data_IF_287372214073
#
_entry.id   IF_287372214073
#
_cell.length_a   1.000
_cell.length_b   1.000
_cell.length_c   1.000
_cell.angle_alpha   90.00
_cell.angle_beta   90.00
_cell.angle_gamma   90.00
#
_symmetry.space_group_name_H-M   'P 1'
#
loop_
_entity.id
_entity.type
_entity.pdbx_description
1 polymer ?
#
# COMPACT_ATOMS: atom_id res chain seq x y z
N UNK A 1 -7.80 -6.15 -20.68
CA UNK A 1 -7.09 -4.48 -20.65
C UNK A 1 -7.89 -3.55 -20.12
N UNK A 2 -7.18 -2.71 -19.26
CA UNK A 2 -7.39 -1.32 -18.54
C UNK A 2 -7.52 -0.31 -19.43
N UNK A 3 -9.13 -0.15 -20.19
CA UNK A 3 -9.12 0.51 -21.34
C UNK A 3 -9.44 2.48 -20.28
N UNK A 4 -8.54 3.15 -20.88
CA UNK A 4 -9.01 4.54 -20.04
C UNK A 4 -10.35 5.05 -20.95
N UNK A 5 -10.90 5.47 -20.20
CA UNK A 5 -12.39 5.91 -20.54
C UNK A 5 -12.49 6.73 -21.75
N UNK A 6 -11.35 7.49 -21.95
CA UNK A 6 -11.65 8.14 -23.00
C UNK A 6 -11.36 7.66 -24.30
N UNK A 7 -10.70 6.23 -24.54
CA UNK A 7 -10.42 5.13 -25.18
C UNK A 7 -11.21 4.30 -25.79
N UNK A 8 -12.44 4.61 -26.09
CA UNK A 8 -13.09 3.82 -26.85
C UNK A 8 -12.50 3.86 -28.48
N UNK A 9 -12.16 2.58 -29.12
CA UNK A 9 -11.36 2.39 -30.23
C UNK A 9 -10.04 2.70 -30.49
N UNK A 10 -8.91 2.12 -31.21
CA UNK A 10 -7.54 2.27 -31.68
C UNK A 10 -7.52 3.55 -31.65
N UNK A 11 -6.46 3.42 -31.20
CA UNK A 11 -5.34 4.83 -31.03
C UNK A 11 -5.87 5.86 -31.98
N UNK A 12 -6.62 7.22 -31.50
CA UNK A 12 -6.71 8.26 -31.99
C UNK A 12 -5.76 8.82 -33.18
N UNK A 13 -5.98 9.27 -34.34
CA UNK A 13 -4.40 9.75 -35.17
C UNK A 13 -4.45 10.98 -34.56
N UNK A 14 -4.93 12.20 -33.60
CA UNK A 14 -4.88 12.96 -33.21
C UNK A 14 -3.81 12.79 -32.24
N UNK A 15 -3.07 11.97 -31.50
CA UNK A 15 -2.78 11.53 -30.65
C UNK A 15 -0.51 11.98 -31.01
N UNK A 16 -0.33 12.60 -30.19
CA UNK A 16 1.41 13.77 -30.42
C UNK A 16 2.00 13.21 -29.38
N UNK A 17 2.26 12.10 -28.35
CA UNK A 17 3.13 12.50 -27.60
C UNK A 17 3.48 10.43 -27.08
N UNK A 18 4.54 10.83 -26.38
CA UNK A 18 4.97 9.29 -26.33
C UNK A 18 4.28 8.84 -25.62
N UNK A 19 3.52 9.51 -24.45
CA UNK A 19 2.95 8.66 -22.91
C UNK A 19 1.74 7.77 -23.65
N UNK A 20 1.35 8.22 -24.88
CA UNK A 20 -0.08 8.01 -25.66
C UNK A 20 0.25 7.20 -26.50
N UNK A 21 1.26 6.88 -27.15
CA UNK A 21 1.66 6.40 -28.40
C UNK A 21 1.47 4.83 -28.31
N UNK A 22 1.81 4.30 -28.95
CA UNK A 22 1.79 2.45 -28.98
C UNK A 22 3.48 2.63 -28.73
N UNK A 23 3.64 1.37 -27.98
CA UNK A 23 5.20 1.00 -27.54
C UNK A 23 5.19 -0.11 -28.63
N UNK A 24 6.92 -0.60 -28.92
CA UNK A 24 7.40 -1.58 -29.51
C UNK A 24 6.48 -3.14 -29.17
N UNK A 25 6.22 -2.94 -27.56
CA UNK A 25 5.75 -4.52 -26.72
C UNK A 25 4.13 -4.37 -27.13
N UNK A 26 3.42 -3.09 -27.68
CA UNK A 26 1.99 -3.52 -27.85
C UNK A 26 1.77 -3.99 -29.31
N UNK A 27 3.14 -4.14 -30.44
CA UNK A 27 3.33 -5.05 -31.89
C UNK A 27 3.80 -6.17 -31.50
N UNK A 28 4.54 -6.53 -30.48
CA UNK A 28 5.49 -7.64 -30.19
C UNK A 28 4.89 -7.94 -28.81
N UNK A 29 3.90 -8.40 -28.31
CA UNK A 29 3.85 -8.65 -27.11
C UNK A 29 4.24 -9.85 -26.45
N UNK A 30 5.11 -10.54 -27.13
CA UNK A 30 5.63 -11.94 -26.87
C UNK A 30 7.25 -11.26 -26.87
N UNK A 31 7.87 -9.97 -27.24
CA UNK A 31 9.13 -9.81 -26.85
C UNK A 31 9.48 -9.97 -26.00
N UNK A 32 11.09 -10.51 -25.16
CA UNK A 32 11.96 -10.57 -24.44
C UNK A 32 11.85 -9.03 -24.03
N UNK A 33 11.82 -9.19 -22.35
CA UNK A 33 11.89 -7.34 -21.80
C UNK A 33 13.32 -7.02 -21.36
N UNK A 34 13.86 -6.68 -22.35
CA UNK A 34 15.37 -6.43 -21.32
C UNK A 34 15.25 -5.14 -20.59
N UNK A 35 14.38 -4.66 -20.05
CA UNK A 35 13.87 -3.36 -19.07
C UNK A 35 14.73 -3.77 -17.78
N UNK A 36 14.15 -4.82 -17.46
CA UNK A 36 13.89 -4.88 -16.14
C UNK A 36 15.41 -5.07 -15.59
N UNK A 37 16.97 -5.50 -16.77
CA UNK A 37 18.20 -5.43 -16.42
C UNK A 37 18.89 -4.35 -16.47
N UNK A 38 17.67 -2.97 -16.79
CA UNK A 38 18.35 -1.66 -16.10
C UNK A 38 17.70 -0.75 -15.52
N UNK A 39 16.96 -1.73 -14.43
CA UNK A 39 15.98 -1.14 -13.61
C UNK A 39 16.97 -0.54 -12.09
N UNK A 40 16.29 0.79 -11.44
CA UNK A 40 17.10 1.33 -10.59
C UNK A 40 18.53 1.29 -10.83
N UNK A 41 19.00 1.75 -12.20
CA UNK A 41 20.15 2.05 -12.47
C UNK A 41 20.47 3.33 -11.60
N UNK A 42 21.79 3.60 -11.53
CA UNK A 42 22.47 4.72 -10.86
C UNK A 42 21.93 6.08 -11.62
N UNK A 43 21.96 6.06 -12.84
CA UNK A 43 21.46 7.81 -13.64
C UNK A 43 19.76 7.69 -12.88
N UNK A 44 19.30 6.65 -12.67
CA UNK A 44 17.65 7.07 -12.19
C UNK A 44 17.76 7.86 -10.72
N UNK A 45 18.98 7.88 -10.25
CA UNK A 45 19.23 7.69 -8.77
C UNK A 45 19.47 9.45 -8.59
N UNK A 46 18.81 10.24 -8.21
CA UNK A 46 19.28 11.29 -7.94
C UNK A 46 20.58 11.56 -6.81
N UNK A 47 20.56 10.55 -5.76
CA UNK A 47 21.24 10.56 -4.53
C UNK A 47 22.96 10.85 -4.93
N UNK A 48 23.06 10.33 -6.17
CA UNK A 48 24.36 9.89 -6.64
C UNK A 48 25.46 8.91 -6.14
N UNK A 49 26.45 8.47 -6.79
CA UNK A 49 27.16 7.19 -7.08
C UNK A 49 28.17 7.11 -5.17
N UNK A 50 28.28 7.83 -4.84
CA UNK A 50 28.89 8.09 -3.57
C UNK A 50 27.99 8.29 -2.70
N UNK A 51 26.87 8.37 -2.31
CA UNK A 51 25.75 8.25 -1.71
C UNK A 51 25.63 6.88 -0.72
N UNK A 52 25.32 6.60 0.51
CA UNK A 52 25.97 5.51 1.12
C UNK A 52 24.50 5.91 2.19
N UNK A 53 23.81 5.45 2.30
CA UNK A 53 22.74 5.15 3.16
C UNK A 53 22.81 4.77 4.53
N UNK A 54 23.75 3.33 4.43
CA UNK A 54 23.85 3.00 6.33
C UNK A 54 24.97 4.29 6.81
N UNK A 55 25.94 4.62 6.44
CA UNK A 55 25.92 6.04 7.09
C UNK A 55 25.46 7.46 7.35
N UNK A 56 24.43 7.52 6.26
CA UNK A 56 23.73 8.44 6.57
C UNK A 56 22.33 8.19 7.76
N UNK A 57 22.16 7.13 7.45
CA UNK A 57 21.33 6.52 8.92
C UNK A 57 21.85 6.64 10.14
N UNK A 58 22.74 5.94 10.48
CA UNK A 58 23.62 6.35 11.46
C UNK A 58 24.09 7.30 12.02
N UNK A 59 23.58 8.71 11.18
CA UNK A 59 23.62 9.95 12.21
C UNK A 59 22.26 10.40 12.26
N UNK A 60 21.21 9.92 12.01
CA UNK A 60 19.98 9.91 12.54
C UNK A 60 19.59 9.70 13.93
N UNK A 61 19.50 10.74 14.48
CA UNK A 61 18.53 10.73 15.85
C UNK A 61 17.16 10.37 16.04
N UNK A 62 17.24 8.79 15.91
CA UNK A 62 15.82 7.88 16.10
C UNK A 62 15.37 8.10 17.30
N UNK A 63 15.68 8.89 18.03
CA UNK A 63 14.98 9.29 19.38
C UNK A 63 14.14 10.39 18.98
N UNK A 64 14.87 11.77 18.74
CA UNK A 64 14.07 12.52 18.32
C UNK A 64 13.14 12.18 17.05
N UNK A 65 13.42 11.34 15.58
CA UNK A 65 12.41 10.98 14.85
C UNK A 65 11.06 10.31 15.44
N UNK A 66 11.59 9.37 16.34
CA UNK A 66 10.12 8.59 16.82
C UNK A 66 9.16 9.84 17.93
N UNK A 67 9.74 11.09 19.35
CA UNK A 67 9.48 11.82 19.26
C UNK A 67 8.07 12.94 17.93
N UNK A 68 8.95 13.11 17.26
CA UNK A 68 7.98 13.93 16.20
C UNK A 68 7.12 13.00 15.52
N UNK A 69 6.87 11.35 15.37
CA UNK A 69 6.24 10.81 14.77
C UNK A 69 5.16 10.66 16.17
N UNK A 70 5.36 10.67 17.29
CA UNK A 70 4.24 10.51 18.11
C UNK A 70 3.85 11.77 18.28
N UNK A 71 3.97 13.18 17.96
CA UNK A 71 3.53 14.23 18.17
C UNK A 71 2.56 14.48 16.77
N UNK A 72 3.25 13.75 15.56
CA UNK A 72 2.34 13.87 14.49
C UNK A 72 1.31 13.28 14.39
N UNK A 73 1.15 11.64 15.19
CA UNK A 73 -0.20 10.97 15.25
C UNK A 73 -0.94 11.49 15.70
N UNK A 74 -0.72 12.54 16.75
CA UNK A 74 -2.26 13.47 17.84
C UNK A 74 -2.10 14.94 16.79
N UNK A 75 -1.41 15.14 16.01
CA UNK A 75 -1.61 16.84 14.78
C UNK A 75 -2.33 16.61 14.11
N UNK A 76 -3.59 16.31 14.54
CA UNK A 76 -4.92 15.97 13.36
C UNK A 76 -4.79 17.43 12.62
N UNK A 77 -4.43 16.87 10.90
CA UNK A 77 -4.97 17.81 9.97
C UNK A 77 -6.00 17.91 9.28
N UNK A 78 -6.67 19.34 8.86
CA UNK A 78 -7.78 19.51 8.61
C UNK A 78 -8.60 19.01 7.52
N UNK A 79 -7.05 18.45 6.11
CA UNK A 79 -6.90 18.27 5.13
C UNK A 79 -7.49 16.51 4.90
N UNK A 80 -7.13 15.75 6.25
CA UNK A 80 -7.57 14.04 6.58
C UNK A 80 -7.38 14.30 8.36
N UNK A 81 -9.10 14.69 8.36
CA UNK A 81 -8.64 14.55 10.34
C UNK A 81 -8.93 12.94 10.50
N UNK A 82 -7.67 13.02 11.85
CA UNK A 82 -7.50 11.70 12.41
C UNK A 82 -8.92 10.93 13.36
N UNK A 83 -8.57 9.98 12.65
CA UNK A 83 -9.70 9.16 13.70
C UNK A 83 -9.32 8.56 15.40
N UNK A 84 -10.30 9.53 15.64
CA UNK A 84 -10.17 9.46 17.68
C UNK A 84 -9.17 9.99 18.56
N UNK A 85 -8.67 11.21 17.42
CA UNK A 85 -7.55 12.03 17.23
C UNK A 85 -6.44 11.87 17.29
N UNK A 86 -6.02 10.72 16.53
CA UNK A 86 -5.15 9.52 16.67
C UNK A 86 -5.00 9.08 14.83
N UNK A 87 -3.23 9.42 14.00
CA UNK A 87 -3.04 8.43 12.84
C UNK A 87 -2.63 7.44 13.05
N UNK A 88 -2.28 7.05 14.34
CA UNK A 88 -1.32 5.60 14.91
C UNK A 88 -2.27 4.66 14.12
N UNK A 89 -3.46 3.77 14.00
CA UNK A 89 -3.94 3.06 13.17
C UNK A 89 -4.26 3.13 11.62
N UNK A 90 -4.14 4.05 11.08
CA UNK A 90 -3.74 4.36 9.25
C UNK A 90 -2.60 4.09 9.18
N UNK A 91 -0.97 5.08 9.93
CA UNK A 91 0.72 4.14 10.35
C UNK A 91 0.54 2.60 10.34
N UNK A 92 -0.28 1.80 10.82
CA UNK A 92 -0.15 0.60 11.42
C UNK A 92 -0.65 -0.02 9.89
N UNK A 93 -1.58 0.29 9.24
CA UNK A 93 -2.47 0.28 8.37
C UNK A 93 -1.10 0.31 6.80
N UNK A 94 -0.61 1.23 6.84
CA UNK A 94 0.43 2.05 5.95
C UNK A 94 1.54 0.86 5.93
N UNK A 95 2.17 0.29 7.36
CA UNK A 95 3.34 -0.46 7.10
C UNK A 95 3.07 -1.72 6.80
N UNK A 96 2.06 -2.33 7.10
CA UNK A 96 1.45 -3.30 7.19
C UNK A 96 0.96 -3.60 5.41
N UNK A 97 0.44 -2.80 5.12
CA UNK A 97 0.34 -2.90 3.20
C UNK A 97 2.11 -3.00 2.68
N UNK A 98 2.50 -1.99 3.45
CA UNK A 98 3.93 -1.68 2.69
C UNK A 98 4.70 -2.94 2.52
N UNK A 99 4.96 -3.80 3.69
CA UNK A 99 5.58 -4.94 3.71
C UNK A 99 4.93 -6.10 3.17
N UNK A 100 3.28 -6.06 3.52
CA UNK A 100 2.27 -6.85 2.78
C UNK A 100 2.27 -7.68 1.54
N UNK A 101 2.93 -7.58 0.89
CA UNK A 101 3.32 -7.94 -0.91
C UNK A 101 3.96 -8.44 -0.77
N UNK A 102 4.98 -9.03 -0.39
CA UNK A 102 6.03 -10.12 -0.21
C UNK A 102 5.75 -11.35 -0.19
N UNK A 103 6.15 -12.24 -1.40
CA UNK A 103 5.89 -13.44 -1.54
C UNK A 103 7.42 -14.46 -1.02
N UNK A 104 6.89 -14.92 -0.73
CA UNK A 104 8.41 -16.04 -0.85
C UNK A 104 8.63 -17.01 -1.57
N UNK A 105 8.12 -17.04 -2.96
CA UNK A 105 8.44 -18.43 -3.93
C UNK A 105 9.20 -17.43 -5.00
N UNK A 106 9.07 -16.08 -5.01
CA UNK A 106 10.78 -15.59 -5.72
C UNK A 106 11.05 -13.98 -4.72
N UNK A 107 10.72 -14.17 -3.60
CA UNK A 107 11.32 -12.97 -2.82
C UNK A 107 11.09 -11.28 -3.06
N UNK A 108 9.90 -11.12 -3.94
CA UNK A 108 9.30 -9.95 -4.45
C UNK A 108 8.40 -9.43 -4.13
N UNK A 109 8.52 -8.14 -3.89
CA UNK A 109 7.18 -7.65 -2.66
C UNK A 109 7.97 -7.03 -1.89
N UNK A 110 6.93 -6.55 -0.91
CA UNK A 110 7.94 -5.73 0.74
C UNK A 110 8.31 -4.97 0.87
N UNK A 111 8.65 -4.12 2.21
CA UNK A 111 8.57 -3.11 2.18
C UNK A 111 10.47 -2.60 1.80
N UNK A 112 11.21 -3.32 1.58
CA UNK A 112 12.63 -2.96 1.36
C UNK A 112 12.98 -2.13 0.53
N UNK A 113 12.12 -2.01 -0.39
CA UNK A 113 12.26 -0.36 -1.58
C UNK A 113 11.19 0.81 -1.16
N UNK A 114 10.66 0.91 0.01
CA UNK A 114 9.89 1.41 -0.34
C UNK A 114 8.48 1.75 -1.45
N UNK A 115 8.21 0.69 -2.31
CA UNK A 115 8.06 1.31 -3.34
C UNK A 115 6.18 1.35 -3.58
N UNK A 116 5.90 1.22 -2.20
CA UNK A 116 4.20 1.64 -1.96
C UNK A 116 3.47 3.03 -2.64
N UNK A 117 4.94 3.71 -2.60
CA UNK A 117 5.01 5.21 -3.20
C UNK A 117 4.74 5.48 -4.53
N UNK A 118 4.80 4.24 -5.28
CA UNK A 118 4.90 4.26 -6.72
C UNK A 118 3.67 3.53 -7.34
N UNK A 119 3.55 3.68 -8.50
CA UNK A 119 2.83 2.53 -9.46
C UNK A 119 3.76 0.86 -9.38
N UNK A 120 2.83 0.47 -9.23
CA UNK A 120 1.11 -0.04 -9.59
C UNK A 120 0.72 0.21 -7.76
N UNK A 121 1.56 0.17 -6.96
CA UNK A 121 1.27 -0.20 -5.34
C UNK A 121 0.45 0.99 -4.78
N UNK A 122 0.57 2.04 -5.69
CA UNK A 122 0.15 3.91 -4.80
C UNK A 122 -0.98 3.82 -5.12
N UNK A 123 -1.59 3.04 -6.23
CA UNK A 123 -3.11 2.66 -6.73
C UNK A 123 -3.60 1.72 -6.97
N UNK A 124 -3.21 1.16 -6.30
CA UNK A 124 -3.96 -0.57 -5.51
C UNK A 124 -4.97 -0.06 -4.94
N UNK A 125 -6.27 -0.86 -5.41
CA UNK A 125 -7.54 -0.60 -4.48
C UNK A 125 -7.26 -0.60 -2.97
N UNK A 126 -6.79 -1.66 -2.38
CA UNK A 126 -6.19 -1.97 -1.36
C UNK A 126 -5.33 -1.20 -0.45
N UNK A 127 -4.96 -0.44 -1.27
CA UNK A 127 -4.48 1.07 -0.74
C UNK A 127 -5.02 1.91 -0.55
N UNK A 128 -6.01 2.25 -0.91
CA UNK A 128 -6.94 3.16 -0.74
C UNK A 128 -6.24 4.29 0.21
N UNK A 129 -6.77 5.39 0.15
CA UNK A 129 -6.37 6.47 1.14
C UNK A 129 -5.13 6.47 1.81
N UNK A 130 -4.64 5.71 1.59
CA UNK A 130 -2.45 5.57 2.18
C UNK A 130 -1.47 6.20 1.14
N UNK A 131 -1.99 6.64 0.02
CA UNK A 131 -1.52 8.29 -0.21
C UNK A 131 -1.99 9.24 0.33
N UNK A 132 -2.52 9.51 1.49
CA UNK A 132 -2.77 10.46 2.57
C UNK A 132 -1.76 10.22 3.73
N UNK A 133 -2.03 8.98 4.26
CA UNK A 133 -0.91 8.39 5.24
C UNK A 133 0.52 8.80 4.90
N UNK A 134 0.91 8.45 3.60
CA UNK A 134 2.22 8.52 3.34
C UNK A 134 2.36 10.51 3.10
N UNK A 135 1.48 10.94 2.48
CA UNK A 135 1.47 12.43 2.65
C UNK A 135 1.49 13.47 4.14
N UNK A 136 1.02 12.55 5.04
CA UNK A 136 0.90 13.20 6.42
C UNK A 136 2.58 13.04 6.94
N UNK A 137 3.15 12.03 6.57
CA UNK A 137 4.48 11.60 6.85
C UNK A 137 5.48 12.66 6.17
N UNK A 138 5.39 13.51 4.99
CA UNK A 138 6.46 13.71 4.14
C UNK A 138 6.76 15.24 5.03
N UNK A 139 6.24 16.01 6.10
CA UNK A 139 6.64 17.02 7.21
C UNK A 139 8.17 16.29 8.18
N UNK A 140 7.94 14.86 8.02
CA UNK A 140 8.63 14.15 9.07
C UNK A 140 9.91 13.94 7.73
N UNK A 141 9.89 12.76 6.44
CA UNK A 141 10.73 12.99 5.49
C UNK A 141 11.50 14.35 5.26
N UNK A 142 10.93 15.06 4.99
CA UNK A 142 11.85 16.60 4.66
C UNK A 142 12.72 17.14 5.94
N UNK A 143 11.93 16.96 7.36
CA UNK A 143 12.89 17.29 8.21
C UNK A 143 14.24 16.20 8.50
N UNK A 144 14.34 15.04 8.20
CA UNK A 144 15.38 13.60 8.25
C UNK A 144 16.39 13.73 7.08
N UNK A 145 15.39 14.14 5.82
CA UNK A 145 16.04 14.34 4.68
C UNK A 145 16.75 12.76 4.42
N UNK A 146 17.59 12.88 3.62
CA UNK A 146 18.59 11.63 3.03
C UNK A 146 19.00 10.79 4.81
N UNK A 147 18.65 11.16 6.04
CA UNK A 147 18.75 9.99 6.96
C UNK A 147 17.93 8.72 7.09
N UNK A 148 16.95 9.40 6.36
CA UNK A 148 15.88 8.26 6.35
C UNK A 148 15.43 8.24 5.41
N UNK A 149 15.10 6.36 4.83
CA UNK A 149 14.57 6.40 3.54
C UNK A 149 12.88 6.44 3.93
N UNK A 150 12.34 6.79 2.79
CA UNK A 150 10.91 5.94 3.01
C UNK A 150 10.26 4.93 3.42
N UNK A 151 11.33 3.82 2.71
CA UNK A 151 10.76 2.83 3.27
C UNK A 151 11.32 2.31 4.63
N UNK A 152 11.99 2.95 5.51
CA UNK A 152 12.48 3.02 6.53
C UNK A 152 11.43 3.79 7.45
N UNK A 153 10.82 4.88 6.88
CA UNK A 153 10.24 6.06 7.36
C UNK A 153 8.62 5.08 7.59
N UNK A 154 8.07 4.69 6.64
CA UNK A 154 6.45 3.94 6.59
C UNK A 154 6.77 2.82 7.99
N UNK A 155 7.37 2.11 7.75
CA UNK A 155 7.77 0.98 8.62
C UNK A 155 8.08 1.53 9.91
N UNK A 156 9.08 2.47 10.24
CA UNK A 156 8.53 2.99 11.51
C UNK A 156 8.23 3.76 11.75
N UNK A 157 6.96 4.65 11.13
CA UNK A 157 5.99 4.96 11.63
C UNK A 157 4.70 4.15 12.09
N UNK A 158 4.56 3.20 11.72
CA UNK A 158 3.99 1.79 11.89
C UNK A 158 4.22 0.97 13.47
N UNK A 159 5.28 0.72 12.93
CA UNK A 159 6.62 0.53 15.16
C UNK A 159 5.68 1.79 15.84
N UNK A 160 6.28 3.08 15.85
CA UNK A 160 5.74 3.78 16.64
C UNK A 160 4.59 3.84 16.94
N UNK A 161 3.09 3.54 16.25
CA UNK A 161 1.79 4.01 15.94
C UNK A 161 1.77 2.78 16.98
N UNK A 162 2.20 1.68 17.01
CA UNK A 162 1.90 0.84 17.78
C UNK A 162 2.51 0.52 19.56
N UNK A 163 3.50 1.01 19.73
CA UNK A 163 3.74 1.41 20.78
C UNK A 163 3.62 3.12 21.57
N UNK A 164 2.92 3.61 20.43
CA UNK A 164 2.14 5.19 21.31
C UNK A 164 1.01 4.55 22.27
N UNK A 165 0.43 3.41 21.36
CA UNK A 165 -1.02 3.02 21.76
C UNK A 165 -0.98 1.57 22.86
N UNK A 166 0.37 1.90 23.50
CA UNK A 166 0.22 0.84 24.36
C UNK A 166 0.84 -0.76 24.19
N UNK A 167 1.30 -1.29 22.94
CA UNK A 167 1.90 -2.58 22.13
C UNK A 167 3.36 -2.06 22.37
N UNK A 168 4.31 -2.49 23.08
CA UNK A 168 5.79 -2.66 22.76
C UNK A 168 6.59 -3.66 22.05
N UNK A 169 6.64 -2.80 20.77
CA UNK A 169 7.65 -3.89 20.12
C UNK A 169 8.66 -4.20 20.37
N UNK A 170 9.09 -5.56 20.18
CA UNK A 170 10.06 -5.94 19.78
C UNK A 170 11.67 -5.14 19.45
N UNK A 171 11.47 -4.33 18.34
CA UNK A 171 12.68 -3.14 17.67
C UNK A 171 12.21 -2.92 16.54
N UNK A 172 13.41 -2.36 16.25
CA UNK A 172 13.33 -2.02 14.67
C UNK A 172 14.60 -1.55 14.31
N UNK A 173 14.85 -2.22 12.72
CA UNK A 173 16.06 -1.68 12.25
C UNK A 173 15.77 -1.06 10.94
N UNK A 174 16.69 0.21 10.90
CA UNK A 174 16.66 0.82 9.89
C UNK A 174 17.48 -0.14 8.87
N UNK A 175 17.33 0.55 7.49
CA UNK A 175 19.18 0.25 6.10
C UNK A 175 17.94 -0.12 5.05
N UNK A 176 16.92 0.28 4.48
CA UNK A 176 16.17 -0.21 3.51
C UNK A 176 16.57 1.08 2.50
N UNK A 177 17.22 0.90 1.46
CA UNK A 177 17.33 1.82 0.73
C UNK A 177 16.36 2.44 -0.26
N UNK A 178 15.96 3.75 -0.88
CA UNK A 178 15.25 4.11 -1.41
C UNK A 178 15.48 3.40 -3.06
N UNK A 179 14.92 3.40 -3.73
CA UNK A 179 14.12 3.25 -5.15
C UNK A 179 13.60 4.36 -5.89
N UNK A 180 13.78 4.64 -6.95
CA UNK A 180 13.72 5.71 -7.67
C UNK A 180 12.79 6.04 -9.27
N UNK A 181 11.85 4.78 -9.64
CA UNK A 181 11.25 4.12 -10.17
C UNK A 181 10.29 2.87 -9.88
N UNK A 182 9.31 2.58 -10.35
CA UNK A 182 8.52 1.34 -10.43
C UNK A 182 9.25 0.12 -10.46
N UNK A 183 8.80 -0.57 -9.91
CA UNK A 183 9.50 -2.25 -9.99
C UNK A 183 8.68 -2.86 -11.18
N UNK A 184 9.24 -3.29 -12.31
CA UNK A 184 8.60 -3.74 -13.48
C UNK A 184 9.08 -5.14 -13.60
N UNK A 185 9.80 -5.45 -12.98
CA UNK A 185 10.09 -7.53 -12.47
C UNK A 185 9.29 -8.08 -11.75
N UNK A 186 8.70 -7.64 -11.38
CA UNK A 186 7.35 -8.15 -10.00
C UNK A 186 6.50 -8.35 -10.84
N UNK A 187 5.91 -9.62 -11.27
CA UNK A 187 4.40 -10.40 -11.83
C UNK A 187 3.23 -10.12 -10.71
N UNK A 188 2.53 -9.14 -10.94
CA UNK A 188 1.50 -9.58 -9.87
C UNK A 188 0.20 -10.62 -10.18
N UNK A 189 0.38 -10.71 -11.84
CA UNK A 189 -1.02 -11.55 -11.54
C UNK A 189 -1.11 -11.74 -13.60
N UNK A 190 -2.04 -12.05 -14.24
CA UNK A 190 -2.33 -12.05 -15.41
C UNK A 190 -3.81 -11.24 -15.77
N UNK A 191 -4.30 -10.89 -14.37
CA UNK A 191 -5.74 -9.94 -14.64
C UNK A 191 -5.33 -8.44 -15.12
N UNK A 192 -6.37 -8.01 -16.27
CA UNK A 192 -6.38 -6.89 -16.56
C UNK A 192 -7.45 -5.62 -16.02
N UNK A 193 -7.79 -6.13 -15.14
CA UNK A 193 -8.79 -5.16 -14.29
C UNK A 193 -8.56 -5.55 -12.71
N UNK A 194 -8.59 -4.30 -12.32
CA UNK A 194 -8.61 -4.27 -10.52
C UNK A 194 -9.93 -5.62 -9.81
N UNK A 195 -9.27 -5.84 -8.99
CA UNK A 195 -10.24 -6.82 -8.44
C UNK A 195 -10.10 -7.83 -9.07
N UNK A 196 -9.68 -8.63 -9.83
CA UNK A 196 -9.70 -9.65 -10.71
C UNK A 196 -9.25 -10.81 -10.60
N UNK A 197 -9.72 -12.04 -10.90
CA UNK A 197 -9.48 -13.42 -10.25
C UNK A 197 -9.07 -14.36 -10.97
N UNK A 198 -8.80 -13.87 -12.10
CA UNK A 198 -7.70 -15.22 -13.13
C UNK A 198 -6.67 -16.02 -13.22
N UNK A 199 -6.57 -15.85 -11.82
CA UNK A 199 -5.82 -16.94 -11.23
C UNK A 199 -5.61 -17.85 -10.46
N UNK A 200 -6.79 -18.72 -10.39
CA UNK A 200 -6.76 -19.88 -9.69
C UNK A 200 -7.19 -20.91 -11.34
N UNK A 201 -6.03 -22.01 -10.86
CA UNK A 201 -6.77 -23.35 -11.78
C UNK A 201 -8.07 -23.83 -11.89
N UNK A 202 -8.41 -24.49 -12.35
CA UNK A 202 -9.58 -25.53 -12.90
C UNK A 202 -10.12 -26.00 -11.55
N UNK A 203 -8.96 -26.75 -10.66
CA UNK A 203 -8.55 -27.18 -9.48
C UNK A 203 -9.01 -26.04 -8.64
N UNK A 204 -9.04 -24.82 -8.72
CA UNK A 204 -8.94 -23.75 -7.98
C UNK A 204 -7.66 -23.68 -6.81
N UNK A 205 -6.65 -24.10 -7.14
CA UNK A 205 -5.11 -23.37 -6.94
C UNK A 205 -4.53 -22.12 -7.82
N UNK A 206 -4.24 -21.27 -6.22
CA UNK A 206 -3.91 -20.17 -6.55
C UNK A 206 -2.62 -20.06 -7.34
N UNK A 207 -2.49 -19.57 -7.99
CA UNK A 207 -1.33 -20.03 -9.34
C UNK A 207 -0.01 -19.32 -8.76
N UNK A 208 0.90 -19.88 -8.72
CA UNK A 208 2.45 -19.24 -8.41
C UNK A 208 3.14 -18.68 -9.45
N UNK A 209 3.45 -17.18 -8.73
CA UNK A 209 4.32 -17.03 -7.30
C UNK A 209 3.52 -16.05 -6.55
N UNK A 210 2.10 -16.42 -6.97
CA UNK A 210 1.13 -14.75 -6.39
C UNK A 210 0.68 -15.18 -4.90
N UNK A 211 0.67 -14.70 -4.45
CA UNK A 211 0.24 -14.60 -2.55
C UNK A 211 -1.05 -13.74 -2.38
N UNK A 212 -1.89 -13.41 -3.20
CA UNK A 212 -3.29 -12.98 -2.91
C UNK A 212 -4.08 -13.22 -4.04
N UNK A 213 -5.18 -13.23 -3.42
CA UNK A 213 -6.64 -13.85 -4.37
C UNK A 213 -7.68 -12.98 -5.02
N UNK A 214 -6.80 -11.44 -5.51
CA UNK A 214 -7.65 -10.83 -6.28
C UNK A 214 -6.24 -9.92 -6.65
N UNK A 215 -6.38 -8.90 -8.20
CA UNK A 215 -5.06 -7.80 -8.47
C UNK A 215 -5.48 -7.18 -7.42
N UNK A 216 -5.12 -6.51 -7.39
CA UNK A 216 -4.70 -5.15 -6.11
C UNK A 216 -5.40 -5.50 -4.42
N UNK A 217 -5.22 -6.48 -4.13
CA UNK A 217 -5.40 -6.98 -2.55
C UNK A 217 -3.52 -7.01 -2.24
N UNK A 218 -3.80 -6.86 -1.16
CA UNK A 218 -2.34 -7.56 -0.49
C UNK A 218 -2.73 -9.00 0.31
N UNK A 219 -3.82 -9.92 0.60
CA UNK A 219 -4.26 -11.19 0.85
C UNK A 219 -5.47 -11.48 0.26
N UNK A 220 -6.64 -11.71 0.95
CA UNK A 220 -7.66 -12.00 1.25
C UNK A 220 -8.70 -10.47 0.33
N UNK A 221 -9.64 -11.48 -0.05
CA UNK A 221 -10.66 -9.90 0.15
C UNK A 221 -11.65 -10.02 1.04
N UNK A 222 -12.09 -8.90 1.93
CA UNK A 222 -12.46 -8.88 3.52
C UNK A 222 -13.92 -8.77 3.41
N UNK A 223 -14.70 -9.49 2.49
CA UNK A 223 -15.90 -9.93 2.43
C UNK A 223 -16.04 -11.21 1.78
N UNK A 224 -14.81 -11.92 1.70
CA UNK A 224 -15.12 -13.94 1.44
C UNK A 224 -14.60 -13.80 0.26
N UNK A 225 -14.20 -15.16 0.05
CA UNK A 225 -14.00 -15.29 -1.11
C UNK A 225 -15.51 -14.88 -2.49
N UNK A 226 -14.45 -14.00 -3.49
CA UNK A 226 -15.60 -13.64 -4.77
C UNK A 226 -16.80 -12.48 -4.33
N UNK A 227 -16.47 -12.32 -2.68
CA UNK A 227 -17.52 -11.69 -2.19
C UNK A 227 -18.56 -12.04 -1.63
N UNK A 228 -18.38 -13.44 -1.64
CA UNK A 228 -19.06 -14.06 -0.67
C UNK A 228 -18.94 -14.65 0.97
N UNK A 229 -19.81 -13.55 1.98
CA UNK A 229 -19.69 -13.70 3.45
C UNK A 229 -19.13 -15.48 4.05
N UNK A 230 -18.60 -16.33 3.49
CA UNK A 230 -18.23 -17.61 3.92
C UNK A 230 -16.72 -17.64 4.87
N UNK A 231 -17.41 -17.38 5.93
CA UNK A 231 -15.90 -17.29 7.15
C UNK A 231 -14.93 -18.97 7.12
N UNK A 232 -15.75 -19.65 6.48
CA UNK A 232 -14.94 -21.38 6.62
C UNK A 232 -14.10 -21.04 5.05
N UNK A 233 -14.67 -21.07 4.20
CA UNK A 233 -13.80 -20.30 2.62
C UNK A 233 -12.75 -19.33 2.79
N UNK A 234 -13.08 -18.26 3.44
CA UNK A 234 -12.22 -17.22 3.73
C UNK A 234 -10.95 -17.88 5.09
N UNK A 235 -11.24 -18.60 5.68
CA UNK A 235 -9.87 -19.10 6.57
C UNK A 235 -8.87 -19.83 5.82
N UNK A 236 -9.71 -20.19 4.63
CA UNK A 236 -9.00 -21.32 3.86
C UNK A 236 -7.77 -20.45 3.12
N UNK A 237 -8.72 -19.31 2.57
CA UNK A 237 -7.98 -18.10 1.41
C UNK A 237 -6.76 -17.67 2.45
N UNK A 238 -6.67 -17.27 3.76
CA UNK A 238 -6.24 -16.47 5.05
C UNK A 238 -5.02 -17.34 4.74
N UNK A 239 -5.26 -18.71 5.32
CA UNK A 239 -4.15 -19.67 5.58
C UNK A 239 -3.17 -19.82 4.40
N UNK A 240 -3.97 -19.98 3.48
CA UNK A 240 -2.79 -20.00 1.48
C UNK A 240 -2.02 -18.65 1.60
N UNK A 241 -2.64 -17.36 1.68
CA UNK A 241 -2.10 -16.73 1.10
C UNK A 241 -1.20 -15.76 2.42
N UNK A 242 -1.57 -15.82 3.36
CA UNK A 242 -0.33 -16.21 4.63
C UNK A 242 1.24 -17.50 4.59
N UNK A 243 0.71 -17.87 4.16
CA UNK A 243 1.79 -19.02 4.15
C UNK A 243 2.25 -18.59 2.78
N UNK A 244 1.82 -18.10 1.89
CA UNK A 244 2.92 -17.41 0.55
C UNK A 244 3.83 -16.54 0.96
N UNK A 245 3.28 -16.16 2.20
CA UNK A 245 4.04 -14.26 2.76
C UNK A 245 4.72 -15.18 4.07
N UNK A 246 5.54 -16.40 4.09
CA UNK A 246 6.14 -16.52 5.45
C UNK A 246 6.03 -16.54 6.55
N UNK A 247 4.11 -16.54 6.95
CA UNK A 247 3.27 -16.71 7.80
C UNK A 247 2.50 -18.01 8.20
N UNK A 248 2.96 -18.97 9.18
CA UNK A 248 2.20 -20.18 9.70
C UNK A 248 1.06 -19.29 10.27
N UNK A 249 -0.06 -20.59 10.81
CA UNK A 249 -0.65 -20.45 11.69
C UNK A 249 -1.39 -19.44 12.37
N UNK A 250 0.30 -19.94 13.67
CA UNK A 250 0.37 -18.77 14.54
C UNK A 250 0.34 -17.32 14.61
N UNK A 251 1.39 -17.22 13.32
CA UNK A 251 1.68 -15.72 13.23
C UNK A 251 0.33 -15.02 12.16
N UNK A 252 -0.31 -15.71 11.51
CA UNK A 252 -1.08 -15.30 10.91
C UNK A 252 -2.22 -14.63 11.89
N UNK A 253 -2.48 -15.35 12.86
CA UNK A 253 -3.94 -14.87 13.81
C UNK A 253 -3.71 -14.01 14.63
N UNK A 254 -1.89 -13.93 15.00
CA UNK A 254 -1.15 -12.79 15.90
C UNK A 254 -0.97 -11.53 15.13
N UNK A 255 -0.93 -11.66 13.82
CA UNK A 255 -0.96 -10.33 12.72
C UNK A 255 -2.65 -9.93 12.55
N UNK A 256 -3.24 -10.22 11.92
CA UNK A 256 -5.13 -10.32 12.13
C UNK A 256 -5.34 -10.01 13.24
N UNK A 257 -5.51 -10.30 14.77
CA UNK A 257 -5.62 -9.97 15.55
C UNK A 257 -5.14 -8.59 15.88
N UNK A 258 -3.33 -8.54 16.07
CA UNK A 258 -3.21 -7.73 16.74
C UNK A 258 -3.64 -6.67 16.30
N UNK A 259 -3.84 -6.45 14.63
CA UNK A 259 -3.41 -5.08 13.78
C UNK A 259 -4.86 -4.69 13.69
N UNK A 260 -6.14 -5.75 14.08
CA UNK A 260 -7.27 -5.13 14.09
C UNK A 260 -8.00 -5.10 15.51
N UNK A 261 -7.05 -5.18 16.50
CA UNK A 261 -7.49 -4.62 17.82
C UNK A 261 -7.52 -3.09 17.77
N UNK A 262 -7.08 -2.49 16.65
CA UNK A 262 -6.18 -0.64 16.37
C UNK A 262 -7.52 -0.24 15.59
N UNK A 263 -7.64 0.64 15.42
CA UNK A 263 -8.55 1.94 14.71
C UNK A 263 -10.18 1.19 13.95
N UNK A 264 -10.29 1.37 13.03
CA UNK A 264 -11.59 0.85 12.31
C UNK A 264 -11.64 0.86 10.80
N UNK A 265 -12.28 0.69 9.82
CA UNK A 265 -12.98 0.77 8.32
C UNK A 265 -13.28 1.97 8.16
N UNK A 266 -13.28 2.20 6.96
CA UNK A 266 -14.52 3.05 6.65
C UNK A 266 -15.31 2.87 5.15
N UNK A 267 -16.40 3.37 5.37
CA UNK A 267 -17.42 3.23 4.58
C UNK A 267 -18.44 3.65 4.56
N UNK A 268 -18.75 5.54 4.61
CA UNK A 268 -19.40 6.04 5.17
C UNK A 268 -20.58 6.36 4.12
N UNK A 269 -20.57 6.17 3.03
CA UNK A 269 -21.58 5.63 1.50
C UNK A 269 -20.67 4.62 0.68
N UNK A 270 -21.45 4.53 -0.70
CA UNK A 270 -21.06 4.24 -1.29
C UNK A 270 -19.96 4.18 -2.56
N UNK A 271 -18.75 3.40 -2.23
CA UNK A 271 -17.55 4.16 -2.88
C UNK A 271 -17.91 4.25 -4.61
N UNK A 272 -18.63 3.31 -5.19
CA UNK A 272 -18.58 3.49 -6.45
C UNK A 272 -19.39 5.01 -6.53
N UNK A 273 -20.01 5.34 -6.51
CA UNK A 273 -20.83 6.98 -6.87
C UNK A 273 -20.37 8.28 -6.35
N UNK A 274 -19.16 8.44 -5.30
CA UNK A 274 -18.79 9.13 -4.11
C UNK A 274 -17.22 8.96 -4.43
N UNK A 275 -16.34 8.22 -4.83
CA UNK A 275 -15.04 7.75 -4.60
C UNK A 275 -14.41 8.43 -6.36
N UNK A 276 -13.80 9.26 -6.29
CA UNK A 276 -13.16 9.56 -7.65
C UNK A 276 -12.00 8.31 -8.01
N UNK A 277 -10.80 8.74 -9.21
CA UNK A 277 -10.42 7.83 -9.72
C UNK A 277 -8.69 7.84 -7.85
N UNK A 278 -8.33 7.05 -8.36
CA UNK A 278 -7.00 6.48 -7.82
C UNK A 278 -5.60 7.18 -7.96
N UNK A 279 -4.69 7.48 -7.62
CA UNK A 279 -3.69 8.61 -7.67
C UNK A 279 -3.31 8.35 -9.47
N UNK A 280 -2.41 7.46 -10.26
CA UNK A 280 -2.23 7.49 -11.21
C UNK A 280 -3.29 7.82 -12.34
N UNK A 281 -4.48 7.69 -11.79
CA UNK A 281 -5.73 7.99 -12.84
C UNK A 281 -6.06 9.59 -12.13
N UNK A 282 -5.72 10.36 -11.21
CA UNK A 282 -6.47 11.64 -10.59
C UNK A 282 -5.74 12.63 -11.66
N UNK A 283 -6.88 13.39 -11.35
CA UNK A 283 -6.36 14.52 -12.40
C UNK A 283 -4.60 16.05 -11.43
N UNK A 284 -4.40 16.54 -12.42
CA UNK A 284 -2.90 17.00 -11.94
C UNK A 284 -3.27 17.72 -10.75
N UNK A 285 -4.09 18.33 -10.52
CA UNK A 285 -4.68 19.37 -9.32
C UNK A 285 -4.58 18.40 -7.88
N UNK A 286 -5.07 16.91 -8.18
CA UNK A 286 -4.65 16.42 -7.25
C UNK A 286 -3.17 16.42 -6.33
N UNK A 287 -2.34 16.69 -7.42
CA UNK A 287 -0.95 16.58 -6.68
C UNK A 287 -0.46 15.55 -5.98
N UNK A 288 -0.52 14.10 -6.69
CA UNK A 288 -0.14 12.54 -6.84
C UNK A 288 -1.56 11.68 -5.38
N UNK A 289 -2.29 12.59 -4.80
CA UNK A 289 -3.34 12.38 -4.35
C UNK A 289 -4.38 11.71 -5.14
N UNK A 290 -5.12 10.74 -4.06
CA UNK A 290 -6.39 9.81 -5.05
C UNK A 290 -7.49 9.56 -4.69
N UNK A 291 -8.33 9.07 -4.89
CA UNK A 291 -9.65 8.83 -4.53
C UNK A 291 -10.56 9.79 -3.87
N UNK A 292 -10.54 10.71 -3.87
CA UNK A 292 -11.33 12.03 -4.36
C UNK A 292 -12.72 11.91 -3.80
N UNK A 293 -13.37 11.71 -2.29
CA UNK A 293 -14.46 11.86 -2.11
C UNK A 293 -15.12 13.28 -2.06
N UNK A 294 -16.97 12.71 -2.85
CA UNK A 294 -17.19 13.58 -2.47
C UNK A 294 -18.63 13.62 -1.70
N UNK A 295 -19.12 12.41 -1.07
CA UNK A 295 -19.98 12.71 -0.31
C UNK A 295 -19.35 13.38 0.81
N UNK A 296 -20.41 14.14 1.28
CA UNK A 296 -20.25 15.37 2.76
C UNK A 296 -18.93 15.81 2.32
N UNK A 297 -18.52 16.00 3.66
CA UNK A 297 -17.10 16.62 3.23
C UNK A 297 -15.97 15.84 3.04
N UNK A 298 -15.91 14.67 2.18
CA UNK A 298 -14.98 13.41 1.71
C UNK A 298 -13.95 13.13 2.80
N UNK A 299 -13.76 13.79 4.04
CA UNK A 299 -12.93 13.06 5.04
C UNK A 299 -13.70 12.74 6.32
N UNK A 300 -12.84 13.08 7.61
CA UNK A 300 -13.26 12.73 9.18
C UNK A 300 -14.37 11.36 8.99
N UNK A 301 -15.87 12.00 9.38
CA UNK A 301 -17.41 10.86 9.09
C UNK A 301 -17.21 10.29 8.15
N UNK A 302 -17.19 10.94 7.01
CA UNK A 302 -17.55 10.87 5.51
C UNK A 302 -16.52 10.15 4.66
N UNK A 303 -15.18 9.51 5.31
CA UNK A 303 -14.35 8.81 4.69
C UNK A 303 -15.32 7.96 4.11
N UNK A 304 -14.25 7.01 3.10
CA UNK A 304 -14.92 6.23 2.28
C UNK A 304 -13.41 5.50 2.03
N UNK A 305 -13.11 4.18 2.32
CA UNK A 305 -11.31 3.38 2.02
C UNK A 305 -12.15 2.27 1.12
N UNK A 306 -12.37 1.03 2.25
CA UNK A 306 -13.07 -0.50 1.69
C UNK A 306 -14.59 -0.08 1.39
N UNK A 307 -15.01 0.56 1.57
CA UNK A 307 -16.79 0.63 1.81
C UNK A 307 -17.19 -0.70 3.08
N UNK A 308 -16.27 -0.87 3.79
CA UNK A 308 -16.84 -1.44 5.08
C UNK A 308 -16.63 -0.12 6.40
N UNK A 309 -17.74 -0.45 7.09
CA UNK A 309 -17.43 0.78 8.28
C UNK A 309 -17.40 0.46 9.51
N UNK A 310 -16.96 0.20 10.43
CA UNK A 310 -16.64 0.48 12.27
C UNK A 310 -15.53 0.34 12.73
N UNK A 311 -15.39 0.62 13.84
CA UNK A 311 -14.08 -0.49 14.41
C UNK A 311 -14.31 -1.84 14.90
N UNK A 312 -13.05 -2.42 14.90
CA UNK A 312 -13.45 -4.02 15.73
C UNK A 312 -13.68 -3.92 17.42
N UNK A 313 -13.09 -3.01 17.91
CA UNK A 313 -13.26 -2.67 19.62
C UNK A 313 -13.71 -1.53 19.86
N UNK A 314 -14.24 -1.56 21.34
CA UNK A 314 -14.77 -0.40 21.49
C UNK A 314 -13.11 1.01 22.21
N UNK A 315 -12.12 0.72 22.16
CA UNK A 315 -10.76 1.30 22.61
C UNK A 315 -9.82 1.42 21.48
N UNK A 316 -10.40 1.81 20.05
CA UNK A 316 -9.57 1.75 18.61
C UNK A 316 -8.20 2.46 19.10
N UNK A 317 -8.06 3.38 19.49
CA UNK A 317 -6.56 3.81 19.54
C UNK A 317 -6.23 2.97 21.21
N UNK A 318 -5.96 2.30 21.71
CA UNK A 318 -5.36 1.70 22.36
C UNK A 318 -5.35 0.07 22.73
N UNK A 319 -4.39 0.18 23.38
CA UNK A 319 -4.12 -1.86 22.79
C UNK A 319 -5.09 -2.64 24.18
N UNK A 320 -5.67 -3.46 23.38
CA UNK A 320 -6.53 -4.53 24.19
C UNK A 320 -6.86 -5.72 24.13
N UNK A 321 -7.66 -6.59 24.45
CA UNK A 321 -7.64 -8.36 24.29
C UNK A 321 -9.29 -8.57 23.40
N UNK A 322 -9.67 -6.82 23.09
CA UNK A 322 -11.31 -7.24 22.70
C UNK A 322 -12.00 -7.60 21.75
N UNK A 323 -10.81 -7.69 20.75
CA UNK A 323 -10.93 -8.45 19.35
C UNK A 323 -10.57 -9.76 19.41
#
# INVERSE_FOLDING_TARGET
MAKCPVMGDMADSSRVTVASGMSVKDWWPNQLNLEILRQNAAKSDPMGEDFNYAEEFKKLDLDALKKDLFELMKDSQDWWPADYGTYGPLFIRMAWHSAGTYRVQDGRGGAGDGTQRFAPLNSWPDNANLDKARRLLWPIKQKYGDKISWGDLMIFAGNCALESMGFKTLGFAGGREEVWEPQKDVYWGPESKWLGRERYSEEGELANPLAAVQMGLIYVNPEGPAGKPDPIAAGKAIRATFGRMAMNDYETVALIAGGHTLGKAHGAADPSKYVGPEPEAAPIEQQGLGWKNTFGSGKGSDTITSGLEGAWTSSPDDWNHNY
#
